data_IF_859337540388
#
_entry.id   IF_859337540388
#
_cell.length_a   1.000
_cell.length_b   1.000
_cell.length_c   1.000
_cell.angle_alpha   90.00
_cell.angle_beta   90.00
_cell.angle_gamma   90.00
#
_symmetry.space_group_name_H-M   'P 1'
#
loop_
_entity.id
_entity.type
_entity.pdbx_description
1 polymer ?
#
# COMPACT_ATOMS: atom_id res chain seq x y z
N UNK A 1 -9.93 33.60 4.17
CA UNK A 1 -9.00 32.77 4.63
C UNK A 1 -9.20 31.79 5.79
N UNK A 2 -9.60 32.11 6.69
CA UNK A 2 -9.95 32.13 7.99
C UNK A 2 -11.45 31.29 8.31
N UNK A 3 -12.58 31.31 7.55
CA UNK A 3 -13.77 30.65 7.72
C UNK A 3 -13.71 29.75 6.96
N UNK A 4 -13.40 29.68 5.98
CA UNK A 4 -13.18 28.39 4.96
C UNK A 4 -12.66 26.95 5.48
N UNK A 5 -11.60 27.70 6.24
CA UNK A 5 -10.58 26.51 7.10
C UNK A 5 -11.32 25.82 8.07
N UNK A 6 -11.65 26.76 8.78
CA UNK A 6 -13.02 26.42 9.93
C UNK A 6 -13.84 25.34 9.68
N UNK A 7 -14.82 25.49 8.56
CA UNK A 7 -15.88 24.68 8.35
C UNK A 7 -15.42 23.41 7.54
N UNK A 8 -14.14 23.43 6.99
CA UNK A 8 -13.46 21.99 6.24
C UNK A 8 -13.17 21.39 7.52
N UNK A 9 -12.21 21.87 8.49
CA UNK A 9 -12.42 20.82 9.71
C UNK A 9 -13.12 20.02 10.77
N UNK A 10 -13.87 21.27 10.56
CA UNK A 10 -16.03 20.66 11.40
C UNK A 10 -16.35 19.61 10.22
N UNK A 11 -16.68 19.51 9.24
CA UNK A 11 -17.11 18.51 8.40
C UNK A 11 -16.06 17.52 8.49
N UNK A 12 -14.58 17.61 8.56
CA UNK A 12 -13.73 16.29 8.57
C UNK A 12 -13.57 15.89 9.73
N UNK A 13 -13.98 16.86 10.81
CA UNK A 13 -14.42 15.84 12.28
C UNK A 13 -15.71 15.20 12.23
N UNK A 14 -16.48 15.49 11.88
CA UNK A 14 -17.87 14.12 11.41
C UNK A 14 -17.57 13.32 10.95
N UNK A 15 -17.17 13.27 9.48
CA UNK A 15 -16.43 12.29 8.89
C UNK A 15 -15.37 11.32 9.61
N UNK A 16 -14.50 11.43 10.40
CA UNK A 16 -13.31 10.77 10.90
C UNK A 16 -13.89 10.16 12.46
N UNK A 17 -14.82 10.89 12.71
CA UNK A 17 -15.59 10.17 14.21
C UNK A 17 -16.25 9.08 13.61
N UNK A 18 -17.12 8.95 12.58
CA UNK A 18 -18.14 8.16 11.78
C UNK A 18 -16.79 6.47 11.89
N UNK A 19 -16.05 7.54 10.78
CA UNK A 19 -15.33 6.06 10.13
C UNK A 19 -14.59 5.44 11.10
N UNK A 20 -13.46 6.06 12.26
CA UNK A 20 -13.32 5.42 13.59
C UNK A 20 -13.91 4.71 13.83
N UNK A 21 -15.00 5.19 14.23
CA UNK A 21 -16.12 4.26 15.26
C UNK A 21 -16.51 2.71 14.27
N UNK A 22 -16.55 3.12 12.88
CA UNK A 22 -16.87 1.90 11.88
C UNK A 22 -15.78 1.04 11.70
N UNK A 23 -14.14 1.49 11.67
CA UNK A 23 -13.02 0.83 11.37
C UNK A 23 -12.65 -0.76 12.00
N UNK A 24 -13.84 -0.73 13.19
CA UNK A 24 -13.91 -2.46 13.59
C UNK A 24 -14.53 -3.43 12.50
N UNK A 25 -15.35 -3.44 11.18
CA UNK A 25 -15.57 -3.34 10.58
C UNK A 25 -14.73 -3.59 9.33
N UNK A 26 -13.99 -2.81 9.24
CA UNK A 26 -13.04 -2.76 8.06
C UNK A 26 -12.06 -3.45 8.45
N UNK A 27 -11.61 -3.79 9.94
CA UNK A 27 -10.27 -4.76 10.45
C UNK A 27 -10.91 -5.85 10.64
N UNK A 28 -12.35 -6.27 10.99
CA UNK A 28 -13.13 -7.56 10.75
C UNK A 28 -12.46 -8.41 9.58
N UNK A 29 -13.30 -7.15 8.46
CA UNK A 29 -13.11 -7.79 7.30
C UNK A 29 -11.87 -8.07 6.58
N UNK A 30 -10.84 -7.42 6.95
CA UNK A 30 -9.24 -7.58 6.28
C UNK A 30 -8.64 -8.70 6.99
N UNK A 31 -8.95 -8.60 8.34
CA UNK A 31 -7.90 -9.61 8.89
C UNK A 31 -8.92 -11.08 8.90
N UNK A 32 -9.95 -11.25 8.94
CA UNK A 32 -10.93 -12.13 8.60
C UNK A 32 -11.16 -12.73 7.05
N UNK A 33 -10.55 -12.45 6.07
CA UNK A 33 -10.84 -12.69 4.45
C UNK A 33 -9.54 -12.93 4.44
N UNK A 34 -8.17 -12.41 5.22
CA UNK A 34 -7.14 -13.55 4.65
C UNK A 34 -6.95 -14.79 5.03
N UNK A 35 -7.75 -15.07 6.53
CA UNK A 35 -8.31 -16.54 6.93
C UNK A 35 -9.18 -17.53 5.57
N UNK A 36 -9.67 -16.91 4.46
CA UNK A 36 -10.42 -17.47 4.17
C UNK A 36 -9.92 -17.79 2.71
N UNK A 37 -8.48 -16.75 2.37
CA UNK A 37 -7.55 -16.79 1.41
C UNK A 37 -6.35 -18.02 1.52
N UNK A 38 -6.31 -18.22 2.86
CA UNK A 38 -5.31 -19.38 2.81
C UNK A 38 -5.76 -20.57 3.12
N UNK A 39 -7.23 -20.93 3.16
CA UNK A 39 -7.88 -21.94 3.15
C UNK A 39 -8.32 -22.23 1.58
N UNK A 40 -7.90 -21.47 0.70
CA UNK A 40 -7.55 -21.63 -0.91
C UNK A 40 -8.88 -21.38 -1.37
N UNK A 41 -9.70 -20.59 -0.31
CA UNK A 41 -10.66 -19.82 -1.22
C UNK A 41 -10.59 -18.35 -1.41
N UNK A 42 -9.84 -18.44 -2.72
CA UNK A 42 -9.77 -16.79 -3.29
C UNK A 42 -10.94 -16.31 -4.03
N UNK A 43 -11.37 -17.07 -4.67
CA UNK A 43 -12.58 -16.59 -5.08
C UNK A 43 -13.65 -16.02 -4.47
N UNK A 44 -13.93 -16.83 -3.41
CA UNK A 44 -14.83 -16.46 -2.08
C UNK A 44 -14.23 -15.04 -1.73
N UNK A 45 -12.83 -15.32 -1.41
CA UNK A 45 -12.47 -13.53 -0.64
C UNK A 45 -12.54 -12.43 -1.77
N UNK A 46 -12.61 -12.82 -3.21
CA UNK A 46 -12.73 -11.91 -3.91
C UNK A 46 -14.08 -11.65 -3.84
N UNK A 47 -14.55 -11.90 -3.50
CA UNK A 47 -16.43 -11.94 -3.67
C UNK A 47 -16.54 -11.29 -2.15
N UNK A 48 -15.90 -10.93 -1.30
CA UNK A 48 -15.96 -10.59 -0.12
C UNK A 48 -15.74 -8.53 -0.72
N UNK A 49 -15.11 -8.74 -0.96
CA UNK A 49 -14.51 -7.10 -1.41
C UNK A 49 -15.10 -6.61 -2.79
N UNK A 50 -15.40 -7.74 -3.80
CA UNK A 50 -16.24 -7.41 -4.63
C UNK A 50 -17.84 -6.73 -4.04
N UNK A 51 -18.52 -7.17 -3.14
CA UNK A 51 -19.63 -7.14 -2.28
C UNK A 51 -19.62 -5.64 -1.89
N UNK A 52 -18.34 -5.73 -0.80
CA UNK A 52 -18.15 -4.51 -0.21
C UNK A 52 -18.08 -2.79 -1.16
N UNK A 53 -17.22 -3.28 -2.34
CA UNK A 53 -16.93 -2.17 -3.52
C UNK A 53 -18.53 -1.76 -4.32
N UNK A 54 -19.28 -2.68 -4.46
CA UNK A 54 -20.79 -2.64 -5.03
C UNK A 54 -21.57 -1.94 -4.16
N UNK A 55 -22.01 -2.56 -2.94
CA UNK A 55 -22.79 -1.58 -2.12
C UNK A 55 -21.84 -0.55 -1.64
N UNK A 56 -20.78 0.04 -1.74
CA UNK A 56 -20.23 1.18 -1.63
C UNK A 56 -20.53 2.22 -2.60
N UNK A 57 -20.56 1.85 -3.78
CA UNK A 57 -21.00 2.31 -5.03
C UNK A 57 -22.23 2.93 -4.94
N UNK A 58 -23.10 1.84 -4.23
CA UNK A 58 -24.41 2.30 -4.44
C UNK A 58 -24.85 3.15 -3.16
N UNK A 59 -24.32 3.01 -2.39
CA UNK A 59 -24.69 3.44 -1.00
C UNK A 59 -24.06 5.12 -0.49
N UNK A 60 -22.76 5.57 -1.21
CA UNK A 60 -21.86 6.30 -1.50
C UNK A 60 -23.14 7.91 -2.16
N UNK A 61 -23.91 7.31 -3.16
CA UNK A 61 -24.56 8.36 -4.22
C UNK A 61 -25.95 8.35 -2.87
N UNK A 62 -26.83 7.56 -2.99
CA UNK A 62 -28.03 7.62 -1.87
C UNK A 62 -27.35 8.24 -0.56
N UNK A 63 -26.78 8.08 0.02
CA UNK A 63 -26.32 9.08 1.40
C UNK A 63 -25.97 10.50 1.38
N UNK A 64 -25.30 10.57 -0.38
CA UNK A 64 -24.67 11.82 -0.18
C UNK A 64 -25.58 12.81 -0.97
N UNK A 65 -26.35 12.00 -1.94
CA UNK A 65 -27.51 12.84 -2.45
C UNK A 65 -28.81 12.80 -2.36
N UNK A 66 -29.19 11.37 -2.26
CA UNK A 66 -30.59 11.30 -1.75
C UNK A 66 -31.24 11.79 -0.25
N UNK A 67 -30.52 11.54 0.61
CA UNK A 67 -30.73 11.85 2.21
C UNK A 67 -30.00 12.73 2.39
N UNK A 68 -29.43 13.65 1.53
CA UNK A 68 -28.39 15.35 1.77
C UNK A 68 -27.26 15.53 2.74
N UNK A 69 -26.54 13.92 3.25
CA UNK A 69 -25.64 13.89 4.46
C UNK A 69 -24.20 14.76 3.75
N UNK A 70 -24.17 15.00 2.86
CA UNK A 70 -22.96 15.11 2.05
C UNK A 70 -21.60 14.07 2.61
N UNK A 71 -20.63 15.10 3.11
CA UNK A 71 -19.63 14.47 3.41
C UNK A 71 -19.65 13.48 4.59
N UNK A 72 -20.38 13.39 5.62
CA UNK A 72 -21.40 12.53 6.55
C UNK A 72 -21.54 11.32 5.76
N UNK A 73 -22.22 11.43 4.73
CA UNK A 73 -22.89 10.14 4.08
C UNK A 73 -22.21 9.47 3.50
N UNK A 74 -20.99 9.86 3.10
CA UNK A 74 -19.89 9.15 2.18
C UNK A 74 -19.39 8.01 3.59
N UNK A 75 -18.90 8.54 5.18
CA UNK A 75 -18.71 8.09 5.81
C UNK A 75 -19.54 6.49 6.35
N UNK A 76 -21.15 6.92 5.95
CA UNK A 76 -21.37 6.21 6.47
C UNK A 76 -21.83 4.98 5.62
N UNK A 77 -22.20 5.23 4.43
CA UNK A 77 -22.03 4.35 3.21
C UNK A 77 -20.38 3.40 3.40
N UNK A 78 -19.42 4.16 3.37
CA UNK A 78 -18.36 3.30 3.59
C UNK A 78 -18.48 2.20 4.61
N UNK A 79 -18.70 2.64 6.14
CA UNK A 79 -19.13 1.88 7.21
C UNK A 79 -20.27 0.75 6.87
N UNK A 80 -21.12 0.94 6.34
CA UNK A 80 -22.25 0.06 5.98
C UNK A 80 -21.78 -1.02 5.03
N UNK A 81 -21.19 -0.67 3.86
CA UNK A 81 -20.36 -1.27 2.99
C UNK A 81 -19.13 -2.72 3.50
N UNK A 82 -18.39 -1.96 4.58
CA UNK A 82 -17.58 -2.23 5.24
C UNK A 82 -18.53 -4.02 6.32
N UNK A 83 -19.63 -3.22 6.88
CA UNK A 83 -20.18 -3.98 7.69
C UNK A 83 -20.51 -5.23 7.15
N UNK A 84 -21.62 -5.19 5.74
CA UNK A 84 -21.78 -6.07 5.07
C UNK A 84 -20.68 -7.08 4.72
N UNK A 85 -19.68 -6.67 4.15
CA UNK A 85 -18.78 -7.71 4.05
C UNK A 85 -18.11 -8.10 5.08
N UNK A 86 -17.93 -7.94 6.63
CA UNK A 86 -17.95 -8.31 7.39
C UNK A 86 -19.07 -9.38 8.06
N UNK A 87 -20.23 -9.34 7.51
CA UNK A 87 -21.46 -10.46 8.15
C UNK A 87 -20.91 -11.46 6.80
N UNK A 88 -20.69 -11.13 5.70
CA UNK A 88 -20.62 -11.96 4.48
C UNK A 88 -19.10 -13.06 5.25
N UNK A 89 -18.28 -12.52 5.43
CA UNK A 89 -16.72 -13.21 5.75
C UNK A 89 -17.27 -13.71 7.18
N UNK A 90 -18.03 -13.44 7.99
CA UNK A 90 -18.54 -14.04 9.21
C UNK A 90 -19.59 -15.98 8.61
N UNK A 91 -20.22 -15.40 7.97
CA UNK A 91 -21.37 -16.13 7.63
C UNK A 91 -20.68 -17.53 6.98
N UNK A 92 -19.37 -16.93 6.44
CA UNK A 92 -18.93 -17.98 4.92
C UNK A 92 -18.00 -18.54 6.24
N UNK A 93 -17.52 -18.32 7.38
CA UNK A 93 -16.26 -19.05 8.43
C UNK A 93 -17.48 -19.23 9.15
N UNK A 94 -18.21 -19.50 9.75
CA UNK A 94 -19.20 -20.39 10.21
C UNK A 94 -20.18 -21.20 9.57
N UNK A 95 -19.85 -21.66 8.01
CA UNK A 95 -20.56 -21.82 7.17
C UNK A 95 -19.62 -24.13 7.08
N UNK A 96 -20.59 -24.42 6.48
CA UNK A 96 -19.95 -25.82 6.56
C UNK A 96 -18.79 -26.28 5.74
N UNK A 97 -18.62 -25.23 4.93
CA UNK A 97 -17.38 -25.48 3.67
C UNK A 97 -15.79 -24.98 4.32
N UNK A 98 -15.82 -24.09 5.39
CA UNK A 98 -14.75 -24.40 5.93
C UNK A 98 -13.87 -25.03 6.97
N UNK A 99 -12.89 -25.31 6.60
CA UNK A 99 -12.56 -25.99 7.98
C UNK A 99 -11.84 -25.11 9.34
N UNK A 100 -11.58 -24.44 8.90
CA UNK A 100 -11.12 -23.32 10.29
C UNK A 100 -12.95 -22.60 10.41
N UNK A 101 -12.82 -22.75 11.50
CA UNK A 101 -14.14 -22.14 12.19
C UNK A 101 -14.04 -20.90 13.36
N UNK A 102 -14.80 -20.08 13.96
CA UNK A 102 -15.09 -19.36 14.83
C UNK A 102 -15.49 -19.74 15.93
N UNK A 103 -14.87 -20.39 17.12
CA UNK A 103 -15.66 -21.65 18.34
C UNK A 103 -15.48 -20.48 19.24
N UNK A 104 -16.52 -20.50 19.74
CA UNK A 104 -16.37 -19.37 21.42
C UNK A 104 -14.97 -19.99 22.30
N UNK A 105 -15.13 -21.05 22.47
CA UNK A 105 -14.09 -21.55 23.19
C UNK A 105 -12.72 -20.84 23.73
N UNK A 106 -12.17 -20.58 21.82
CA UNK A 106 -10.89 -20.22 21.71
C UNK A 106 -10.58 -18.59 21.47
N UNK A 107 -11.79 -17.78 21.82
CA UNK A 107 -12.44 -16.19 22.01
C UNK A 107 -11.35 -15.87 23.09
N UNK A 108 -10.73 -16.66 24.24
CA UNK A 108 -9.98 -16.40 25.17
C UNK A 108 -8.27 -15.68 24.67
N UNK A 109 -8.32 -14.48 25.17
CA UNK A 109 -7.11 -13.74 25.10
C UNK A 109 -5.85 -14.57 25.71
N UNK A 110 -4.73 -15.26 24.99
CA UNK A 110 -3.93 -15.51 25.10
C UNK A 110 -2.48 -15.00 24.49
N UNK A 111 -2.13 -14.52 25.78
CA UNK A 111 -0.72 -13.49 25.56
C UNK A 111 0.37 -14.18 24.79
N UNK A 112 0.24 -15.17 25.13
CA UNK A 112 1.61 -16.62 24.00
C UNK A 112 1.20 -16.54 22.42
N UNK A 113 0.48 -16.37 22.21
CA UNK A 113 -0.13 -16.10 20.90
C UNK A 113 -0.28 -14.91 20.49
N UNK A 114 -1.04 -13.76 21.39
CA UNK A 114 -1.02 -12.59 20.97
C UNK A 114 0.34 -11.84 21.04
N UNK A 115 0.82 -12.12 21.80
CA UNK A 115 2.54 -11.26 21.48
C UNK A 115 3.36 -11.39 20.05
N UNK A 116 3.12 -12.86 19.65
CA UNK A 116 3.70 -12.89 18.86
C UNK A 116 3.51 -12.20 17.44
N UNK A 117 1.80 -12.07 17.10
CA UNK A 117 1.20 -12.04 16.32
C UNK A 117 1.00 -10.30 16.07
N UNK A 118 1.28 -9.56 17.23
CA UNK A 118 1.38 -8.30 17.41
C UNK A 118 2.73 -7.52 16.97
N UNK A 119 4.33 -8.28 17.79
CA UNK A 119 5.15 -8.61 16.35
C UNK A 119 5.77 -8.67 15.04
N UNK A 120 4.64 -9.35 14.69
CA UNK A 120 4.85 -9.03 12.97
C UNK A 120 3.62 -7.94 12.52
N UNK A 121 2.92 -7.50 13.58
CA UNK A 121 1.77 -6.48 12.73
C UNK A 121 3.10 -5.41 12.57
N UNK A 122 3.78 -5.10 13.93
CA UNK A 122 4.56 -3.96 13.94
C UNK A 122 5.27 -3.75 12.70
N UNK A 123 5.46 -4.44 11.83
CA UNK A 123 6.57 -3.87 10.73
C UNK A 123 5.37 -3.36 9.45
N UNK A 124 4.22 -4.03 9.18
CA UNK A 124 3.55 -2.72 8.66
C UNK A 124 3.05 -1.46 9.14
N UNK A 125 2.68 -1.32 10.39
CA UNK A 125 2.46 -0.43 11.30
C UNK A 125 3.66 0.78 10.98
N UNK A 126 5.11 0.65 11.41
CA UNK A 126 6.33 0.82 11.42
C UNK A 126 5.86 1.48 9.75
N UNK A 127 5.94 0.80 8.99
CA UNK A 127 6.06 0.92 7.36
C UNK A 127 4.66 2.79 6.84
N UNK A 128 3.61 2.18 7.84
CA UNK A 128 2.68 3.25 7.40
C UNK A 128 2.84 4.42 8.18
N UNK A 129 3.44 4.39 8.71
CA UNK A 129 3.80 5.39 9.88
C UNK A 129 4.94 6.21 9.08
N UNK A 130 5.65 5.66 8.99
CA UNK A 130 7.24 6.29 7.95
C UNK A 130 6.42 6.93 6.64
N UNK A 131 5.30 6.28 6.22
CA UNK A 131 4.42 6.85 4.60
C UNK A 131 4.39 8.19 5.01
N UNK A 132 3.57 8.88 6.33
CA UNK A 132 2.68 9.53 6.58
C UNK A 132 3.99 10.67 7.14
N UNK A 133 5.30 10.08 7.75
CA UNK A 133 6.28 11.11 7.57
C UNK A 133 6.96 11.73 6.74
N UNK A 134 7.44 10.86 5.78
CA UNK A 134 8.03 11.31 3.78
C UNK A 134 6.80 11.91 3.60
N UNK A 135 5.49 11.95 3.28
CA UNK A 135 4.54 12.60 2.41
C UNK A 135 4.32 14.32 3.30
N UNK A 136 4.93 14.06 4.95
CA UNK A 136 5.06 15.64 5.71
C UNK A 136 6.46 15.92 4.98
N UNK A 137 7.56 15.33 5.27
CA UNK A 137 8.87 15.85 4.52
C UNK A 137 8.93 16.65 3.09
N UNK A 138 8.59 15.61 1.98
CA UNK A 138 7.68 15.76 0.62
C UNK A 138 7.29 17.46 0.97
N UNK A 139 5.87 17.60 1.39
CA UNK A 139 5.14 18.52 1.13
C UNK A 139 5.87 19.53 1.85
N UNK A 140 6.49 19.52 2.99
CA UNK A 140 7.47 20.75 3.42
C UNK A 140 8.62 21.36 2.77
N UNK A 141 9.26 20.16 2.09
CA UNK A 141 10.31 20.62 1.13
C UNK A 141 10.02 21.27 0.20
N UNK A 142 8.79 20.43 -0.95
CA UNK A 142 8.27 20.88 -2.25
C UNK A 142 7.91 22.79 -1.62
N UNK A 143 6.51 22.93 -0.85
CA UNK A 143 6.37 23.90 -0.06
C UNK A 143 7.65 25.10 -0.34
N UNK A 144 8.52 24.43 0.64
CA UNK A 144 9.51 25.82 0.20
C UNK A 144 10.18 26.21 -0.57
N UNK A 145 10.51 25.02 -1.62
CA UNK A 145 11.17 25.34 -2.92
C UNK A 145 10.58 25.54 -3.91
N UNK A 146 9.55 24.81 -4.18
CA UNK A 146 8.83 25.20 -5.44
C UNK A 146 7.19 25.74 -5.33
N UNK A 147 6.90 26.09 -4.20
CA UNK A 147 5.36 26.64 -3.99
C UNK A 147 4.54 25.46 -3.77
N UNK A 148 3.01 26.21 -4.03
CA UNK A 148 1.95 25.49 -4.15
C UNK A 148 1.61 24.38 -5.63
N UNK A 149 2.78 24.40 -6.51
CA UNK A 149 2.36 24.24 -7.56
C UNK A 149 3.49 23.10 -7.50
N UNK A 150 4.22 23.35 -7.06
CA UNK A 150 5.41 21.77 -6.71
C UNK A 150 4.44 20.98 -5.64
N UNK A 151 3.80 21.38 -4.94
CA UNK A 151 2.92 20.10 -3.87
C UNK A 151 1.85 19.58 -4.75
N UNK A 152 1.07 20.63 -5.64
CA UNK A 152 0.17 19.94 -6.59
C UNK A 152 0.58 18.87 -7.48
N UNK A 153 2.08 19.13 -8.12
CA UNK A 153 2.43 18.10 -9.15
C UNK A 153 2.75 16.66 -7.83
N UNK A 154 3.40 16.81 -6.37
CA UNK A 154 3.43 15.50 -6.17
C UNK A 154 2.18 15.11 -5.71
N UNK A 155 1.49 15.57 -5.68
CA UNK A 155 0.03 14.72 -5.33
C UNK A 155 -0.53 13.99 -6.36
N UNK A 156 -0.51 14.64 -7.56
CA UNK A 156 -0.43 14.02 -8.95
C UNK A 156 0.49 12.68 -8.91
N UNK A 157 1.58 12.80 -8.72
CA UNK A 157 2.90 11.69 -8.83
C UNK A 157 2.45 11.00 -7.99
N UNK A 158 2.43 10.89 -6.73
CA UNK A 158 2.14 10.36 -5.78
C UNK A 158 0.93 8.96 -6.42
N UNK A 159 -0.05 9.58 -7.04
CA UNK A 159 -1.79 9.13 -7.39
C UNK A 159 -1.02 8.16 -8.23
N UNK A 160 -0.05 8.87 -9.67
CA UNK A 160 0.00 7.73 -10.49
C UNK A 160 0.91 6.66 -10.03
N UNK A 161 1.61 6.61 -8.97
CA UNK A 161 3.01 6.18 -7.84
C UNK A 161 1.47 4.80 -7.03
N UNK A 162 0.49 5.49 -6.77
CA UNK A 162 -0.33 4.42 -5.58
C UNK A 162 -0.94 3.16 -7.41
N UNK A 163 -1.47 3.74 -8.46
CA UNK A 163 -2.25 2.84 -9.83
C UNK A 163 -0.91 2.09 -10.16
N UNK A 164 0.39 2.06 -10.02
CA UNK A 164 1.67 1.44 -10.11
C UNK A 164 1.73 0.52 -9.24
N UNK A 165 1.37 0.86 -7.98
CA UNK A 165 1.65 -0.22 -6.87
C UNK A 165 0.21 -1.06 -6.76
N UNK A 166 -0.46 -0.78 -6.89
CA UNK A 166 -1.93 -1.61 -6.16
C UNK A 166 -1.61 -2.85 -6.57
N UNK A 167 -1.47 -2.80 -7.86
CA UNK A 167 -1.38 -4.21 -8.90
C UNK A 167 -0.54 -5.30 -8.19
N UNK A 168 0.97 -4.52 -7.87
CA UNK A 168 1.78 -5.18 -7.61
C UNK A 168 1.70 -5.55 -6.06
N UNK A 169 1.18 -5.40 -5.09
CA UNK A 169 0.39 -5.37 -4.07
C UNK A 169 -0.26 -6.63 -4.01
N UNK A 170 -1.39 -6.44 -4.85
CA UNK A 170 -2.50 -7.70 -4.84
C UNK A 170 -1.56 -8.92 -5.51
N UNK A 171 -0.88 -8.94 -6.44
CA UNK A 171 0.65 -10.27 -6.53
C UNK A 171 0.78 -10.82 -5.50
N UNK A 172 1.84 -9.64 -4.82
CA UNK A 172 2.37 -9.98 -4.01
C UNK A 172 1.44 -10.88 -2.20
N UNK A 173 0.23 -10.08 -1.98
CA UNK A 173 -1.26 -10.48 -1.39
C UNK A 173 -1.53 -11.96 -1.51
N UNK A 174 -1.45 -11.98 -2.90
CA UNK A 174 -1.82 -13.50 -3.47
C UNK A 174 -0.62 -14.74 -3.75
N UNK A 175 0.59 -14.34 -3.60
CA UNK A 175 1.48 -15.29 -3.66
C UNK A 175 1.59 -15.61 -2.21
N UNK A 176 1.84 -15.06 -1.32
CA UNK A 176 1.85 -14.62 -0.05
C UNK A 176 1.02 -16.71 0.87
N UNK A 177 0.22 -16.40 0.61
CA UNK A 177 -0.49 -18.28 1.36
C UNK A 177 -0.08 -18.92 0.56
N UNK A 178 0.79 -18.65 -0.89
CA UNK A 178 1.28 -19.83 -1.92
C UNK A 178 2.68 -20.17 -1.51
N UNK A 179 3.28 -18.87 -1.09
CA UNK A 179 4.69 -19.07 -0.53
C UNK A 179 4.49 -20.04 0.87
N UNK A 180 3.90 -18.97 1.97
CA UNK A 180 3.85 -19.45 3.30
C UNK A 180 3.27 -21.26 3.33
N UNK A 181 2.40 -21.62 3.13
CA UNK A 181 1.80 -22.94 2.95
C UNK A 181 3.07 -23.79 1.96
N UNK A 182 3.51 -23.80 1.39
CA UNK A 182 4.23 -24.51 0.65
C UNK A 182 5.58 -24.63 1.49
N UNK A 183 5.74 -23.64 1.79
CA UNK A 183 7.26 -23.31 2.66
C UNK A 183 7.38 -23.86 4.03
N UNK A 184 5.91 -24.04 5.25
CA UNK A 184 5.79 -25.03 6.00
C UNK A 184 5.40 -26.22 5.75
N UNK A 185 5.19 -27.15 4.43
CA UNK A 185 5.32 -28.53 3.97
C UNK A 185 6.40 -28.84 3.65
N UNK A 186 7.69 -28.06 3.42
CA UNK A 186 8.98 -28.33 3.03
C UNK A 186 8.89 -28.71 1.46
N UNK A 187 7.86 -27.89 0.69
CA UNK A 187 7.88 -28.32 -1.09
C UNK A 187 8.79 -26.77 -1.43
N UNK A 188 10.38 -26.77 -1.21
CA UNK A 188 10.83 -25.93 -1.48
C UNK A 188 10.79 -25.83 -3.28
N UNK A 189 10.90 -26.44 -3.87
CA UNK A 189 10.62 -26.49 -5.19
C UNK A 189 9.62 -25.81 -6.19
N UNK A 190 8.18 -26.07 -5.14
CA UNK A 190 7.21 -24.84 -4.90
C UNK A 190 7.27 -23.31 -4.68
N UNK A 191 8.47 -23.08 -3.52
CA UNK A 191 7.94 -21.85 -3.00
C UNK A 191 9.26 -21.32 -3.87
N UNK A 192 10.28 -21.88 -4.60
CA UNK A 192 11.51 -21.17 -5.74
C UNK A 192 10.55 -20.93 -6.67
N UNK A 193 9.32 -21.80 -7.22
CA UNK A 193 8.47 -21.48 -8.47
C UNK A 193 7.90 -20.09 -8.23
N UNK A 194 7.39 -20.22 -7.04
CA UNK A 194 6.26 -19.17 -6.60
C UNK A 194 7.06 -17.50 -7.01
N UNK A 195 8.04 -17.97 -5.91
CA UNK A 195 9.09 -16.40 -5.68
C UNK A 195 9.60 -16.07 -7.04
N UNK A 196 9.85 -17.06 -7.88
CA UNK A 196 10.52 -16.26 -9.30
C UNK A 196 9.57 -15.80 -9.88
N UNK A 197 7.84 -16.80 -10.22
CA UNK A 197 6.85 -16.22 -10.92
C UNK A 197 6.73 -14.79 -10.29
N UNK A 198 6.42 -14.76 -8.71
CA UNK A 198 6.30 -13.37 -8.52
C UNK A 198 7.09 -11.94 -8.74
N UNK A 199 8.18 -12.62 -8.90
CA UNK A 199 9.36 -11.64 -9.16
C UNK A 199 9.27 -10.81 -10.77
N UNK A 200 9.43 -12.06 -11.40
CA UNK A 200 9.49 -11.68 -12.51
C UNK A 200 8.14 -10.85 -13.08
N UNK A 201 6.69 -11.48 -13.38
CA UNK A 201 5.35 -10.78 -13.15
C UNK A 201 5.69 -9.38 -12.83
N UNK A 202 5.82 -9.19 -11.37
CA UNK A 202 5.66 -7.84 -11.10
C UNK A 202 7.20 -6.87 -11.55
N UNK A 203 8.28 -7.69 -11.96
CA UNK A 203 8.99 -6.82 -12.73
C UNK A 203 8.43 -6.25 -14.07
N UNK A 204 7.89 -6.99 -14.95
CA UNK A 204 7.23 -7.13 -16.28
C UNK A 204 6.20 -6.16 -15.85
N UNK A 205 5.48 -6.15 -15.31
CA UNK A 205 4.46 -4.75 -14.65
C UNK A 205 5.08 -3.62 -14.72
N UNK A 206 5.95 -3.46 -14.00
CA UNK A 206 6.28 -2.32 -13.18
C UNK A 206 7.17 -1.52 -14.67
N UNK A 207 7.72 -2.57 -15.46
CA UNK A 207 8.98 -1.86 -16.16
C UNK A 207 7.88 -1.40 -17.41
N UNK A 208 6.65 -2.37 -17.35
CA UNK A 208 5.77 -1.59 -18.52
C UNK A 208 4.88 -0.21 -18.20
N UNK A 209 4.56 -0.36 -16.93
CA UNK A 209 3.81 0.78 -16.73
C UNK A 209 4.81 1.89 -16.07
N UNK A 210 6.25 1.81 -16.29
CA UNK A 210 7.13 2.62 -15.89
C UNK A 210 7.60 3.49 -17.39
N UNK A 211 7.49 2.60 -18.59
CA UNK A 211 8.00 2.96 -19.83
C UNK A 211 6.56 3.70 -20.51
N UNK A 212 5.36 2.84 -20.01
CA UNK A 212 4.38 4.05 -20.38
C UNK A 212 3.99 5.12 -19.83
N UNK A 213 4.50 5.55 -18.74
CA UNK A 213 4.48 6.59 -18.22
C UNK A 213 5.87 8.02 -18.50
N UNK A 214 6.84 7.24 -19.12
CA UNK A 214 8.34 7.93 -19.70
C UNK A 214 8.16 8.53 -20.69
N UNK A 215 7.03 7.71 -21.51
CA UNK A 215 6.83 7.98 -23.38
C UNK A 215 5.73 8.60 -22.87
N UNK A 216 4.72 8.63 -22.32
CA UNK A 216 3.38 9.56 -22.61
C UNK A 216 3.03 10.38 -20.66
N UNK A 217 3.99 10.69 -20.54
CA UNK A 217 3.64 11.48 -18.95
C UNK A 217 2.50 12.13 -19.15
N UNK A 218 2.32 12.82 -20.17
CA UNK A 218 0.94 14.28 -20.10
C UNK A 218 -0.20 12.94 -20.50
N UNK A 219 -0.60 12.10 -20.92
CA UNK A 219 -1.51 11.24 -20.70
C UNK A 219 -2.28 10.91 -19.00
N UNK A 220 -1.23 10.62 -18.30
CA UNK A 220 -1.32 10.69 -16.92
C UNK A 220 -1.64 11.71 -16.20
N UNK A 221 -0.68 12.61 -16.51
CA UNK A 221 -1.05 14.11 -15.71
C UNK A 221 -2.57 14.91 -16.22
N UNK A 222 -2.90 14.81 -17.74
CA UNK A 222 -4.20 15.28 -18.06
C UNK A 222 -5.57 14.21 -16.92
N UNK A 223 -5.18 13.17 -16.61
CA UNK A 223 -6.31 12.67 -16.09
C UNK A 223 -6.55 13.09 -14.71
N UNK A 224 -5.33 13.73 -13.93
CA UNK A 224 -5.58 13.72 -12.50
C UNK A 224 -5.80 16.20 -12.80
N UNK A 225 -5.48 16.73 -13.76
CA UNK A 225 -4.82 18.42 -14.07
C UNK A 225 -5.47 18.70 -15.73
N UNK A 226 -6.51 19.14 -15.71
CA UNK A 226 -6.90 19.35 -17.18
C UNK A 226 -6.94 21.05 -16.92
N UNK A 227 -6.58 21.57 -15.92
CA UNK A 227 -6.76 23.08 -15.72
C UNK A 227 -5.91 23.91 -15.53
N UNK A 228 -4.92 23.52 -15.47
CA UNK A 228 -3.35 25.09 -14.97
C UNK A 228 -2.46 24.16 -16.16
N UNK A 229 -2.11 24.91 -16.77
CA UNK A 229 -0.72 24.84 -17.58
C UNK A 229 0.63 24.53 -16.86
N UNK A 230 0.72 25.46 -15.75
CA UNK A 230 1.87 25.45 -15.09
C UNK A 230 2.08 24.39 -14.13
N UNK A 231 1.19 23.52 -13.77
CA UNK A 231 1.44 22.75 -12.78
C UNK A 231 0.92 21.43 -13.58
N UNK A 232 0.81 21.46 -15.57
CA UNK A 232 0.94 20.14 -16.26
C UNK A 232 2.42 20.40 -16.60
N UNK A 233 3.26 21.33 -16.82
CA UNK A 233 4.56 21.29 -17.36
C UNK A 233 5.52 20.75 -16.09
N UNK A 234 5.31 21.30 -14.97
CA UNK A 234 6.07 20.91 -13.85
C UNK A 234 5.66 19.58 -13.17
N UNK A 235 4.75 18.79 -13.92
CA UNK A 235 4.13 17.09 -13.09
C UNK A 235 4.62 16.43 -13.97
N UNK A 236 4.68 16.79 -15.31
CA UNK A 236 5.33 16.43 -16.56
C UNK A 236 6.64 16.12 -16.59
N UNK A 237 7.54 17.45 -16.36
CA UNK A 237 8.86 17.47 -15.58
C UNK A 237 9.40 16.52 -14.53
N UNK A 238 8.05 16.83 -13.62
CA UNK A 238 9.03 15.84 -12.46
C UNK A 238 8.69 14.52 -11.93
N UNK A 239 7.48 13.81 -12.82
CA UNK A 239 6.82 13.04 -13.27
C UNK A 239 8.51 11.69 -14.06
N UNK A 240 8.96 12.57 -15.05
CA UNK A 240 10.77 11.63 -15.40
C UNK A 240 11.47 11.34 -14.54
N UNK A 241 11.58 12.31 -13.52
CA UNK A 241 12.53 12.24 -12.28
C UNK A 241 12.26 11.42 -11.51
N UNK A 242 10.96 11.86 -10.81
CA UNK A 242 10.74 11.42 -9.77
C UNK A 242 10.09 9.45 -9.96
N UNK A 243 9.76 9.16 -11.08
CA UNK A 243 9.57 7.67 -11.34
C UNK A 243 10.53 7.48 -11.79
N UNK A 244 11.58 7.32 -12.24
CA UNK A 244 12.69 7.52 -12.82
C UNK A 244 13.55 5.79 -13.00
N UNK A 245 13.47 5.21 -11.42
CA UNK A 245 13.11 3.79 -11.00
C UNK A 245 12.54 3.35 -10.60
N UNK A 246 11.64 3.66 -10.97
CA UNK A 246 10.29 2.96 -10.49
C UNK A 246 9.69 1.53 -11.29
N UNK A 247 10.43 1.44 -12.27
CA UNK A 247 10.38 0.53 -13.30
C UNK A 247 10.94 -1.07 -12.77
N UNK A 248 11.95 -0.59 -11.84
CA UNK A 248 13.12 -2.25 -11.13
C UNK A 248 12.22 -2.48 -9.55
N UNK A 249 11.42 -1.24 -9.13
CA UNK A 249 11.27 -1.31 -7.75
C UNK A 249 10.49 -2.47 -7.51
N UNK A 250 9.46 -2.82 -8.69
CA UNK A 250 8.70 -4.11 -8.46
C UNK A 250 9.27 -4.96 -7.87
N UNK A 251 10.84 -5.30 -8.34
CA UNK A 251 11.73 -6.51 -7.24
C UNK A 251 11.97 -6.61 -6.23
N UNK A 252 12.21 -5.33 -5.86
CA UNK A 252 11.92 -4.93 -4.18
C UNK A 252 10.74 -5.32 -3.51
N UNK A 253 9.66 -4.54 -4.42
CA UNK A 253 8.73 -5.63 -3.64
C UNK A 253 7.84 -7.07 -3.04
N UNK A 254 8.35 -7.38 -4.37
CA UNK A 254 8.44 -8.97 -4.81
C UNK A 254 9.37 -9.81 -3.37
N UNK A 255 10.88 -8.69 -3.07
CA UNK A 255 11.51 -9.51 -2.64
C UNK A 255 10.97 -9.56 -0.72
N UNK A 256 10.83 -7.82 -0.73
CA UNK A 256 9.92 -7.74 0.33
C UNK A 256 8.98 -8.59 1.49
N UNK A 257 8.01 -8.72 -0.01
CA UNK A 257 6.83 -9.74 0.01
C UNK A 257 7.11 -11.49 0.73
N UNK A 258 8.09 -11.70 -0.10
CA UNK A 258 8.56 -12.62 0.04
C UNK A 258 9.42 -13.46 1.23
N UNK A 259 10.19 -12.00 2.01
CA UNK A 259 10.43 -12.15 2.96
C UNK A 259 9.43 -12.39 4.30
N UNK A 260 8.15 -11.35 3.84
CA UNK A 260 7.10 -11.57 4.49
C UNK A 260 6.50 -13.19 4.76
N UNK A 261 6.13 -13.79 3.69
CA UNK A 261 5.90 -14.84 3.45
C UNK A 261 6.49 -15.90 4.30
N UNK A 262 7.77 -15.72 3.87
CA UNK A 262 8.59 -17.11 4.68
C UNK A 262 9.35 -16.81 6.27
N UNK A 263 8.35 -15.96 7.06
CA UNK A 263 8.53 -15.50 8.30
C UNK A 263 10.02 -14.32 8.55
N UNK A 264 10.34 -13.53 7.73
CA UNK A 264 11.33 -13.19 8.12
C UNK A 264 11.17 -11.58 8.15
N UNK A 265 10.39 -11.53 9.45
CA UNK A 265 10.01 -9.83 9.52
C UNK A 265 10.97 -9.01 9.64
N UNK A 266 11.92 -9.03 10.87
CA UNK A 266 13.44 -8.42 10.49
C UNK A 266 14.06 -8.25 9.23
N UNK A 267 14.41 -9.10 8.16
CA UNK A 267 14.50 -8.27 7.17
C UNK A 267 13.67 -8.05 5.93
N UNK A 268 12.53 -7.74 6.19
CA UNK A 268 11.32 -7.28 5.43
C UNK A 268 11.01 -5.62 5.95
N UNK A 269 11.04 -5.81 7.63
CA UNK A 269 11.28 -4.61 7.89
C UNK A 269 12.82 -3.62 7.61
N UNK A 270 13.84 -4.67 7.90
CA UNK A 270 15.04 -3.63 7.70
C UNK A 270 15.01 -2.90 6.37
N UNK A 271 14.27 -3.63 5.36
CA UNK A 271 14.94 -3.15 3.95
C UNK A 271 13.40 -2.16 3.85
N UNK A 272 12.36 -1.80 5.03
CA UNK A 272 11.34 -0.69 4.74
C UNK A 272 11.99 -0.04 5.30
N UNK A 273 13.02 -0.12 6.29
CA UNK A 273 13.45 1.27 6.97
C UNK A 273 14.47 2.07 6.54
N UNK A 274 15.19 0.81 5.55
CA UNK A 274 15.93 1.60 4.80
C UNK A 274 16.13 2.34 3.99
N UNK A 275 15.01 1.87 3.17
CA UNK A 275 14.41 2.98 2.04
C UNK A 275 14.20 3.95 2.00
N UNK A 276 12.84 4.13 3.55
CA UNK A 276 12.27 5.49 3.66
C UNK A 276 12.83 6.54 4.93
N UNK A 277 13.28 5.67 6.07
CA UNK A 277 13.84 6.30 6.98
C UNK A 277 15.45 6.39 6.48
N UNK A 278 16.28 5.39 6.11
CA UNK A 278 17.45 5.97 6.29
C UNK A 278 17.92 6.64 4.69
N UNK A 279 17.21 6.49 4.06
CA UNK A 279 18.04 7.04 2.82
C UNK A 279 16.89 7.62 2.19
N UNK A 280 15.59 7.58 2.04
CA UNK A 280 14.68 9.20 1.55
C UNK A 280 14.58 10.16 2.51
N UNK A 281 14.04 9.83 3.44
CA UNK A 281 14.00 11.04 4.46
C UNK A 281 15.22 12.17 4.62
N UNK A 282 16.23 11.17 4.44
CA UNK A 282 18.16 12.02 5.15
C UNK A 282 18.02 12.81 2.98
N UNK A 283 17.90 12.40 2.36
CA UNK A 283 18.24 12.58 1.07
C UNK A 283 17.18 13.88 0.64
N UNK A 284 15.61 13.92 1.17
CA UNK A 284 14.98 14.95 0.92
C UNK A 284 15.46 16.30 0.99
N UNK A 285 16.75 16.44 2.21
CA UNK A 285 16.56 17.30 3.08
C UNK A 285 18.08 17.89 2.29
N UNK A 286 18.75 16.79 2.43
CA UNK A 286 20.34 17.00 2.11
C UNK A 286 20.92 17.23 0.42
N UNK A 287 20.07 16.40 -0.95
CA UNK A 287 20.23 16.75 -1.96
C UNK A 287 19.78 18.19 -2.36
N UNK A 288 18.87 19.00 -1.61
CA UNK A 288 18.85 20.17 -1.98
C UNK A 288 19.91 21.43 -1.66
N UNK A 289 20.97 20.70 -0.96
CA UNK A 289 22.04 21.80 -0.09
C UNK A 289 23.40 21.37 -1.39
N UNK A 290 23.21 20.09 -1.92
CA UNK A 290 24.44 19.95 -3.35
C UNK A 290 23.94 20.58 -3.90
N UNK A 291 22.72 20.55 -4.71
CA UNK A 291 22.20 20.64 -6.25
C UNK A 291 21.38 22.07 -6.33
N UNK A 292 21.91 22.83 -7.80
CA UNK A 292 20.96 24.37 -7.67
C UNK A 292 19.50 24.51 -7.69
N UNK A 293 19.11 23.21 -8.42
CA UNK A 293 17.90 23.20 -8.82
C UNK A 293 17.25 22.63 -7.52
N UNK A 294 16.71 23.06 -6.29
CA UNK A 294 16.21 22.33 -5.37
C UNK A 294 14.86 21.58 -5.35
N UNK A 295 13.73 22.26 -6.15
CA UNK A 295 12.77 21.36 -6.58
C UNK A 295 13.19 19.60 -7.31
N UNK A 296 13.95 19.86 -8.11
CA UNK A 296 15.09 18.90 -8.61
C UNK A 296 15.46 17.77 -7.34
N UNK A 297 16.12 18.32 -6.93
CA UNK A 297 16.62 17.52 -6.11
C UNK A 297 16.05 16.92 -5.02
N UNK A 298 15.02 17.67 -4.75
CA UNK A 298 13.82 16.53 -3.82
C UNK A 298 13.52 15.92 -4.16
N UNK A 299 12.62 16.02 -5.78
CA UNK A 299 12.02 14.71 -6.60
C UNK A 299 13.19 13.94 -6.91
N UNK A 300 14.90 13.91 -7.18
CA UNK A 300 15.42 13.16 -7.49
C UNK A 300 15.91 12.13 -6.24
N UNK A 301 15.49 12.51 -5.14
CA UNK A 301 15.60 11.97 -4.11
C UNK A 301 15.12 10.60 -3.75
N UNK A 302 13.64 10.74 -4.53
CA UNK A 302 13.24 9.06 -4.44
C UNK A 302 13.92 8.33 -5.27
N UNK A 303 14.40 8.26 -6.58
CA UNK A 303 14.81 7.88 -7.76
C UNK A 303 16.33 7.22 -7.17
N UNK A 304 16.74 7.85 -6.28
CA UNK A 304 18.00 7.46 -5.81
C UNK A 304 18.25 6.60 -4.81
N UNK A 305 16.85 6.86 -3.81
CA UNK A 305 16.36 5.83 -2.49
C UNK A 305 16.28 4.41 -3.15
N UNK A 306 15.10 4.50 -4.10
CA UNK A 306 14.72 3.20 -5.03
C UNK A 306 15.88 2.40 -5.42
N UNK A 307 16.76 3.20 -6.48
CA UNK A 307 17.92 2.62 -6.66
C UNK A 307 18.95 1.62 -5.45
N UNK A 308 19.25 2.06 -4.76
CA UNK A 308 20.04 1.85 -4.00
C UNK A 308 19.09 0.55 -2.85
N UNK A 309 17.89 1.06 -2.33
CA UNK A 309 17.18 0.23 -1.97
C UNK A 309 16.54 -1.11 -2.73
N UNK A 310 16.74 -1.28 -4.24
CA UNK A 310 16.58 -2.44 -5.20
C UNK A 310 17.71 -3.15 -4.86
N UNK A 311 18.73 -2.43 -4.99
CA UNK A 311 20.06 -2.95 -4.81
C UNK A 311 20.61 -3.76 -3.92
N UNK A 312 20.21 -3.00 -2.76
CA UNK A 312 20.48 -3.80 -1.21
C UNK A 312 19.44 -5.11 -1.09
N UNK A 313 18.03 -4.95 -1.33
CA UNK A 313 17.47 -5.68 -1.18
C UNK A 313 17.49 -6.88 -2.43
N UNK A 314 18.05 -6.92 -3.46
CA UNK A 314 18.16 -8.16 -4.12
C UNK A 314 19.78 -8.83 -3.61
N UNK A 315 20.65 -8.00 -3.26
CA UNK A 315 21.81 -8.87 -2.64
C UNK A 315 21.49 -9.51 -1.19
N UNK A 316 20.74 -8.63 -0.60
CA UNK A 316 19.87 -9.33 0.83
C UNK A 316 19.12 -10.74 0.76
N UNK A 317 18.69 -10.79 -0.43
CA UNK A 317 17.78 -11.82 -0.88
C UNK A 317 18.68 -12.70 -1.56
N UNK A 318 19.50 -12.77 -3.17
CA UNK A 318 20.30 -13.79 -3.06
C UNK A 318 21.24 -14.43 -1.97
N UNK A 319 22.00 -13.46 -0.73
CA UNK A 319 22.39 -14.54 0.13
C UNK A 319 21.95 -14.84 1.66
N UNK A 320 20.52 -14.61 1.65
CA UNK A 320 19.59 -15.10 2.66
C UNK A 320 19.27 -16.36 1.97
N UNK A 321 18.14 -16.29 0.95
CA UNK A 321 17.04 -17.05 0.17
C UNK A 321 17.48 -18.37 0.57
N UNK A 322 18.93 -18.87 -0.08
CA UNK A 322 19.31 -20.27 0.14
C UNK A 322 19.17 -20.74 1.85
N UNK A 323 20.28 -19.96 2.86
CA UNK A 323 20.00 -20.66 3.78
C UNK A 323 18.25 -20.36 4.09
N UNK A 324 17.45 -19.90 4.67
CA UNK A 324 16.24 -19.59 4.90
C UNK A 324 15.39 -20.93 4.04
N UNK A 325 15.71 -21.54 2.83
CA UNK A 325 15.15 -22.99 2.00
C UNK A 325 15.57 -23.83 2.62
N UNK A 326 17.09 -23.77 2.84
CA UNK A 326 17.40 -24.94 4.11
C UNK A 326 16.71 -25.24 5.02
N UNK A 327 16.41 -24.17 5.92
CA UNK A 327 15.83 -24.74 7.23
C UNK A 327 14.13 -25.25 6.82
N UNK A 328 13.61 -25.34 5.62
CA UNK A 328 12.51 -26.19 5.60
C UNK A 328 12.39 -27.35 5.40
#
# INVERSE_FOLDING_TARGET
>A
RGLVGSEMCIRDRGYMRIYVAGSIFVMMTLGLNMFITTQGFAKISMKTVLIGAICNIILDPLFIFAFHMGVKGAAVATILSQAVSAVWVFSFLNGKQTKLRIRKEYLKVQPQIILPVMGLGLAPFVMNITESLINIAFNASLSKYGGDVAVGAMTILASIMQLQFMPVQGLGQGAQPLISYNYGAAKVYRVKKTIRILIVVSLIYTMAFWLFVECFPGVFVQLFNSSSPELYEMTTWAARIYMGMTGIFGIQMAIQQTFMSLGQAKLSLFIACLRKIILLLPLIYLMPMFIENKVFAVFLAETVSDFISVAVASTLFLCNIKKILAKA
#
